data_IF_895177682688
#
_entry.id   IF_895177682688
#
_cell.length_a   1.000
_cell.length_b   1.000
_cell.length_c   1.000
_cell.angle_alpha   90.00
_cell.angle_beta   90.00
_cell.angle_gamma   90.00
#
_symmetry.space_group_name_H-M   'P 1'
#
loop_
_entity.id
_entity.type
_entity.pdbx_description
1 polymer ?
#
# COMPACT_ATOMS: atom_id res chain seq x y z
N UNK A 1 -10.14 38.78 -28.63
CA UNK A 1 -9.73 37.58 -27.24
C UNK A 1 -11.10 37.65 -26.96
N UNK A 2 -12.23 36.47 -27.38
CA UNK A 2 -13.02 36.24 -26.70
C UNK A 2 -12.85 36.30 -24.72
N UNK A 3 -13.63 36.98 -24.16
CA UNK A 3 -13.86 36.50 -22.93
C UNK A 3 -14.23 35.60 -22.07
N UNK A 4 -13.70 34.61 -21.88
CA UNK A 4 -14.42 33.34 -21.76
C UNK A 4 -14.28 33.20 -20.46
N UNK A 5 -15.51 33.30 -19.56
CA UNK A 5 -15.84 33.62 -18.13
C UNK A 5 -15.27 32.07 -17.57
N UNK A 6 -14.82 32.71 -16.35
CA UNK A 6 -13.84 31.26 -15.43
C UNK A 6 -12.85 30.13 -16.59
N UNK A 7 -12.30 31.11 -16.80
CA UNK A 7 -11.13 29.90 -18.33
C UNK A 7 -10.54 29.37 -17.62
N UNK A 8 -9.67 30.38 -16.23
CA UNK A 8 -9.07 29.20 -15.20
C UNK A 8 -9.57 28.20 -14.70
N UNK A 9 -10.58 28.41 -13.77
CA UNK A 9 -11.22 27.37 -13.19
C UNK A 9 -11.80 25.98 -14.17
N UNK A 10 -12.30 26.37 -15.99
CA UNK A 10 -12.36 25.71 -16.40
C UNK A 10 -11.33 24.99 -16.86
N UNK A 11 -10.09 25.70 -17.24
CA UNK A 11 -8.66 24.98 -17.65
C UNK A 11 -8.71 24.01 -16.35
N UNK A 12 -8.34 24.03 -15.37
CA UNK A 12 -7.90 23.00 -14.32
C UNK A 12 -9.06 22.23 -14.00
N UNK A 13 -10.31 22.09 -14.03
CA UNK A 13 -11.29 21.50 -14.29
C UNK A 13 -11.01 20.31 -15.07
N UNK A 14 -10.87 20.81 -16.31
CA UNK A 14 -10.64 19.81 -17.62
C UNK A 14 -9.37 19.32 -17.53
N UNK A 15 -8.16 19.76 -16.87
CA UNK A 15 -7.29 19.36 -16.69
C UNK A 15 -7.07 17.83 -15.29
N UNK A 16 -7.97 18.51 -14.72
CA UNK A 16 -8.12 17.54 -13.34
C UNK A 16 -9.15 16.13 -14.01
N UNK A 17 -10.10 16.71 -14.77
CA UNK A 17 -10.84 15.22 -15.57
C UNK A 17 -9.86 14.57 -16.67
N UNK A 18 -9.08 15.08 -17.30
CA UNK A 18 -7.86 14.12 -18.06
C UNK A 18 -7.15 13.31 -17.30
N UNK A 19 -6.71 13.88 -16.20
CA UNK A 19 -5.95 13.22 -15.52
C UNK A 19 -6.23 12.21 -14.38
N UNK A 20 -7.59 12.22 -14.05
CA UNK A 20 -8.74 11.75 -13.26
C UNK A 20 -8.54 10.45 -13.05
N UNK A 21 -8.25 9.49 -14.36
CA UNK A 21 -7.90 8.11 -13.90
C UNK A 21 -6.85 7.53 -13.93
N UNK A 22 -6.00 8.42 -14.38
CA UNK A 22 -4.50 7.83 -14.19
C UNK A 22 -4.10 8.19 -12.57
N UNK A 23 -4.18 9.37 -11.87
CA UNK A 23 -4.40 9.40 -10.29
C UNK A 23 -5.31 8.41 -9.53
N UNK A 24 -6.57 7.48 -10.01
CA UNK A 24 -6.73 6.93 -9.64
C UNK A 24 -6.27 5.61 -9.65
N UNK A 25 -5.77 5.38 -11.04
CA UNK A 25 -5.02 4.18 -11.22
C UNK A 25 -3.51 3.96 -10.63
N UNK A 26 -2.88 5.45 -10.12
CA UNK A 26 -1.93 5.48 -9.26
C UNK A 26 -2.31 5.31 -7.61
N UNK A 27 -3.49 5.49 -7.47
CA UNK A 27 -3.60 5.15 -5.73
C UNK A 27 -4.58 4.17 -5.49
N UNK A 28 -5.56 3.60 -6.15
CA UNK A 28 -6.36 2.68 -6.09
C UNK A 28 -6.20 1.38 -5.32
N UNK A 29 -6.63 0.12 -5.02
CA UNK A 29 -6.63 -1.09 -5.11
C UNK A 29 -6.25 -1.84 -6.55
N UNK A 30 -5.21 -2.39 -7.01
CA UNK A 30 -5.48 -3.09 -8.09
C UNK A 30 -6.08 -4.35 -7.31
N UNK A 31 -7.39 -4.59 -7.25
CA UNK A 31 -8.10 -5.62 -6.69
C UNK A 31 -7.95 -7.03 -7.31
N UNK A 32 -7.58 -8.38 -6.54
CA UNK A 32 -7.13 -9.46 -7.33
C UNK A 32 -8.41 -9.92 -7.81
N UNK A 33 -9.63 -9.56 -7.49
CA UNK A 33 -10.57 -10.29 -7.74
C UNK A 33 -11.80 -9.04 -8.67
N UNK A 34 -11.33 -7.91 -9.01
CA UNK A 34 -12.56 -7.24 -9.80
C UNK A 34 -12.46 -7.75 -11.47
N UNK A 35 -13.10 -8.52 -11.80
CA UNK A 35 -13.34 -8.30 -13.04
C UNK A 35 -14.30 -7.67 -13.44
N UNK A 36 -13.45 -6.18 -13.60
CA UNK A 36 -14.49 -5.55 -14.47
C UNK A 36 -14.37 -5.58 -16.04
N UNK A 37 -15.24 -5.66 -16.80
CA UNK A 37 -15.25 -6.20 -18.32
C UNK A 37 -14.01 -4.94 -19.01
N UNK A 38 -13.45 -5.70 -19.80
CA UNK A 38 -12.64 -4.89 -20.66
C UNK A 38 -13.93 -4.24 -21.83
N UNK A 39 -13.92 -2.96 -21.44
CA UNK A 39 -14.47 -2.15 -22.20
C UNK A 39 -13.48 -1.24 -23.07
N UNK A 40 -12.94 -1.59 -24.46
CA UNK A 40 -12.70 -1.31 -25.84
C UNK A 40 -11.33 -0.93 -25.77
N UNK A 41 -10.46 -0.43 -24.39
CA UNK A 41 -9.08 0.04 -24.52
C UNK A 41 -8.38 -1.43 -23.86
N UNK A 42 -8.81 -2.49 -23.39
CA UNK A 42 -8.05 -3.34 -22.83
C UNK A 42 -7.31 -4.13 -23.75
N UNK A 43 -8.83 -4.35 -24.87
CA UNK A 43 -8.99 -5.13 -26.15
C UNK A 43 -8.14 -4.36 -27.37
N UNK A 44 -7.85 -3.23 -27.29
CA UNK A 44 -6.33 -1.75 -28.15
C UNK A 44 -5.49 -2.31 -27.70
N UNK A 45 -4.97 -2.47 -26.67
CA UNK A 45 -4.00 -2.44 -25.54
C UNK A 45 -3.24 -3.67 -25.95
N UNK A 46 -3.83 -4.60 -25.96
CA UNK A 46 -3.27 -6.22 -26.58
C UNK A 46 -3.14 -6.12 -27.61
N UNK A 47 -3.90 -5.52 -28.71
CA UNK A 47 -3.64 -5.93 -30.45
C UNK A 47 -2.16 -5.27 -30.51
N UNK A 48 -1.76 -3.68 -29.48
CA UNK A 48 -1.07 -3.03 -30.02
C UNK A 48 0.42 -3.60 -29.10
N UNK A 49 0.52 -3.73 -28.34
CA UNK A 49 1.91 -4.74 -27.44
C UNK A 49 1.61 -5.78 -26.43
N UNK A 50 1.47 -6.86 -27.57
CA UNK A 50 1.45 -8.26 -26.77
C UNK A 50 2.49 -8.98 -25.84
N UNK A 51 3.60 -8.24 -26.26
CA UNK A 51 5.11 -8.73 -25.57
C UNK A 51 5.28 -7.90 -24.03
N UNK A 52 4.39 -7.16 -24.01
CA UNK A 52 4.96 -6.27 -22.39
C UNK A 52 4.87 -7.41 -21.34
N UNK A 53 5.82 -7.72 -20.69
CA UNK A 53 5.78 -7.98 -19.12
C UNK A 53 4.51 -7.67 -18.44
N UNK A 54 3.13 -8.13 -18.26
CA UNK A 54 2.13 -7.39 -16.97
C UNK A 54 3.05 -7.31 -16.31
N UNK A 55 3.69 -6.04 -15.86
CA UNK A 55 4.32 -5.85 -14.87
C UNK A 55 3.47 -4.92 -13.59
N UNK A 56 2.48 -5.96 -12.85
CA UNK A 56 1.84 -6.12 -12.18
C UNK A 56 3.11 -5.60 -10.78
N UNK A 57 3.93 -5.09 -10.96
CA UNK A 57 4.47 -4.22 -9.88
C UNK A 57 3.76 -2.82 -9.31
N UNK A 58 2.81 -2.92 -8.88
CA UNK A 58 1.87 -1.84 -8.08
C UNK A 58 1.42 -2.34 -7.37
N UNK A 59 1.75 -3.37 -6.03
CA UNK A 59 0.90 -3.09 -5.05
C UNK A 59 0.28 -1.86 -4.53
N UNK A 60 -0.69 -1.27 -4.64
CA UNK A 60 -0.31 0.32 -4.88
C UNK A 60 -0.39 0.60 -3.27
N UNK A 61 0.21 1.57 -2.74
CA UNK A 61 0.88 1.44 -1.49
C UNK A 61 -0.36 1.80 -0.58
N UNK A 62 -1.54 1.75 -0.72
CA UNK A 62 -2.39 1.59 0.33
C UNK A 62 -2.94 0.18 0.12
N UNK A 63 -3.27 -0.42 -0.64
CA UNK A 63 -3.01 -2.29 -0.41
C UNK A 63 -2.23 -2.56 -0.05
N UNK A 64 -0.78 -2.43 -0.29
CA UNK A 64 0.78 -2.83 0.45
C UNK A 64 0.54 -3.11 1.96
N UNK A 65 0.04 -1.59 2.66
CA UNK A 65 0.06 -1.06 3.59
C UNK A 65 -0.90 -1.29 4.34
N UNK A 66 -2.27 -1.71 3.99
CA UNK A 66 -3.54 -2.85 4.54
C UNK A 66 -3.20 -4.19 4.68
N UNK A 67 -2.96 -4.82 3.36
CA UNK A 67 -2.55 -6.08 3.45
C UNK A 67 -0.88 -6.76 4.51
N UNK A 68 0.01 -5.53 4.33
CA UNK A 68 0.79 -5.60 5.96
C UNK A 68 0.50 -5.82 7.01
N UNK A 69 -0.89 -4.33 7.55
CA UNK A 69 -0.99 -4.45 8.64
C UNK A 69 -1.62 -5.54 9.29
N UNK A 70 -2.45 -5.90 7.94
CA UNK A 70 -3.48 -7.02 8.32
C UNK A 70 -2.88 -8.50 8.67
N UNK A 71 -1.59 -8.75 7.69
CA UNK A 71 -0.67 -9.91 8.02
C UNK A 71 0.14 -10.19 9.11
N UNK A 72 0.56 -8.62 9.67
CA UNK A 72 1.30 -8.61 11.50
C UNK A 72 0.07 -8.89 12.39
N UNK A 73 -0.91 -7.52 12.04
CA UNK A 73 -1.75 -8.19 13.53
C UNK A 73 -2.26 -9.48 13.64
N UNK A 74 -2.76 -10.46 12.11
CA UNK A 74 -3.17 -11.55 12.79
C UNK A 74 -2.70 -12.51 12.71
N UNK A 75 -0.75 -12.29 12.69
CA UNK A 75 -0.02 -13.23 12.62
C UNK A 75 0.51 -14.40 14.33
N UNK A 76 -0.10 -15.15 14.58
CA UNK A 76 -0.04 -15.79 15.85
C UNK A 76 1.37 -15.86 16.09
N UNK A 77 2.08 -16.43 14.75
CA UNK A 77 3.72 -16.80 14.64
C UNK A 77 4.20 -15.76 15.29
N UNK A 78 4.02 -14.41 14.38
CA UNK A 78 4.77 -13.16 15.36
C UNK A 78 4.21 -12.73 16.76
N UNK A 79 3.01 -12.76 17.18
CA UNK A 79 2.70 -12.86 18.97
C UNK A 79 3.82 -13.60 19.60
N UNK A 80 3.82 -15.19 19.10
CA UNK A 80 4.68 -16.08 20.01
C UNK A 80 6.43 -15.79 20.19
N UNK A 81 6.92 -14.93 18.65
CA UNK A 81 8.31 -15.00 19.05
C UNK A 81 7.98 -13.01 19.81
N UNK A 82 7.38 -12.39 19.71
CA UNK A 82 7.64 -11.68 20.35
C UNK A 82 7.33 -11.71 21.70
N UNK A 83 6.56 -12.88 22.38
CA UNK A 83 6.56 -12.98 24.09
C UNK A 83 8.34 -14.03 24.08
N UNK A 84 8.57 -14.49 23.35
CA UNK A 84 9.86 -15.30 23.33
C UNK A 84 10.96 -13.96 23.52
N UNK A 85 10.93 -13.29 22.92
CA UNK A 85 12.21 -12.05 22.70
C UNK A 85 11.36 -11.27 24.27
N UNK A 86 10.50 -11.31 24.67
CA UNK A 86 10.57 -10.74 26.05
C UNK A 86 10.61 -11.29 26.99
N UNK A 87 10.24 -12.77 26.95
CA UNK A 87 11.30 -13.55 28.09
C UNK A 87 12.43 -14.05 28.01
N UNK A 88 12.89 -13.69 27.01
CA UNK A 88 14.38 -13.38 26.91
C UNK A 88 15.49 -12.55 27.40
N UNK A 89 14.34 -11.50 26.94
CA UNK A 89 15.19 -9.92 27.35
C UNK A 89 15.19 -9.93 28.81
N UNK A 90 13.51 -10.14 29.62
CA UNK A 90 13.26 -10.30 30.75
C UNK A 90 14.08 -10.69 31.92
N UNK A 91 14.63 -11.80 31.28
CA UNK A 91 15.68 -13.28 31.90
C UNK A 91 16.92 -12.12 32.40
N UNK A 92 17.67 -12.06 30.75
CA UNK A 92 19.27 -11.61 30.64
C UNK A 92 18.90 -9.97 31.74
N UNK A 93 18.39 -9.05 31.70
CA UNK A 93 18.49 -8.10 32.18
C UNK A 93 17.42 -7.59 33.23
N UNK A 94 17.59 -9.60 34.09
CA UNK A 94 16.62 -9.49 35.50
C UNK A 94 17.11 -8.54 36.60
N UNK A 95 18.59 -8.03 36.57
CA UNK A 95 19.51 -7.44 37.48
C UNK A 95 19.08 -6.04 37.62
N UNK A 96 18.99 -5.39 36.67
CA UNK A 96 18.51 -4.21 36.14
C UNK A 96 17.09 -3.35 35.95
N UNK A 97 17.29 -2.27 36.26
CA UNK A 97 15.75 -1.41 35.75
C UNK A 97 14.85 -1.96 34.43
N UNK A 98 15.78 -2.85 33.25
CA UNK A 98 15.04 -2.94 32.32
C UNK A 98 14.40 -4.77 32.33
N UNK A 99 14.59 -5.50 33.73
CA UNK A 99 14.19 -6.62 34.24
C UNK A 99 12.67 -6.53 34.17
N UNK A 100 12.01 -7.47 33.96
CA UNK A 100 10.35 -7.39 34.16
C UNK A 100 9.85 -6.41 33.72
N UNK A 101 9.88 -6.42 32.05
CA UNK A 101 9.13 -5.49 31.18
C UNK A 101 8.10 -6.58 30.98
N UNK A 102 6.52 -5.23 30.61
CA UNK A 102 5.44 -6.01 29.89
C UNK A 102 5.56 -6.25 28.45
N UNK A 103 6.58 -5.53 27.59
CA UNK A 103 6.67 -5.60 26.44
C UNK A 103 7.83 -4.39 26.08
N UNK A 104 8.06 -4.49 24.64
CA UNK A 104 9.40 -3.87 24.31
C UNK A 104 8.73 -3.01 22.74
N UNK A 105 9.32 -1.99 22.25
CA UNK A 105 9.20 -1.39 20.79
C UNK A 105 9.58 -2.07 20.05
N UNK A 106 8.89 -2.32 18.86
CA UNK A 106 9.44 -2.94 17.41
C UNK A 106 10.84 -2.62 16.95
N UNK A 107 11.17 -1.10 17.49
CA UNK A 107 13.04 -0.76 17.18
C UNK A 107 13.78 -1.65 17.26
N UNK A 108 13.37 -2.36 18.67
CA UNK A 108 14.73 -3.15 19.60
C UNK A 108 15.13 -4.18 18.45
N UNK A 109 14.41 -4.54 17.96
CA UNK A 109 14.27 -5.75 16.82
C UNK A 109 15.17 -5.45 15.87
N UNK A 110 15.75 -4.04 15.65
CA UNK A 110 16.70 -3.80 14.94
C UNK A 110 17.86 -3.39 15.13
N UNK A 111 17.93 -3.52 16.40
CA UNK A 111 19.35 -3.36 17.35
C UNK A 111 20.20 -4.87 17.61
#
# INVERSE_FOLDING_TARGET
>A
MLKIPKYEARLTALHFRFRFQERINEIRPVSPHAHFPANFHSALSSLIYPSLPQLHLGFQDIEAVINASDAIRNSKKIIKLMEVILAIGNYMNAENFRGGAFGFTIETLSK
#
